data_IF_210557614983
#
_entry.id   IF_210557614983
#
_cell.length_a   1.000
_cell.length_b   1.000
_cell.length_c   1.000
_cell.angle_alpha   90.00
_cell.angle_beta   90.00
_cell.angle_gamma   90.00
#
_symmetry.space_group_name_H-M   'P 1'
#
loop_
_entity.id
_entity.type
_entity.pdbx_description
1 polymer ?
#
# COMPACT_ATOMS: atom_id res chain seq x y z
N UNK A 1 4.11 -21.29 18.15
CA UNK A 1 5.05 -20.37 17.41
C UNK A 1 3.98 -19.75 16.65
N UNK A 2 4.04 -17.86 16.58
CA UNK A 2 3.25 -17.16 15.70
C UNK A 2 3.23 -17.66 14.23
N UNK A 3 1.94 -17.83 13.14
CA UNK A 3 2.62 -17.25 11.99
C UNK A 3 3.58 -15.91 11.57
N UNK A 4 4.06 -16.26 10.51
CA UNK A 4 4.92 -15.34 9.32
C UNK A 4 3.64 -14.07 9.45
N UNK A 5 3.87 -13.19 9.14
CA UNK A 5 3.03 -11.96 8.67
C UNK A 5 3.24 -11.70 7.08
N UNK A 6 2.26 -11.40 6.18
CA UNK A 6 1.87 -10.07 5.18
C UNK A 6 1.71 -9.16 6.03
N UNK A 7 2.37 -7.98 5.66
CA UNK A 7 2.39 -6.71 5.71
C UNK A 7 1.53 -5.53 4.29
N UNK A 8 0.60 -5.64 3.87
CA UNK A 8 -0.05 -5.01 2.84
C UNK A 8 0.08 -3.29 3.40
N UNK A 9 1.29 -2.18 2.65
CA UNK A 9 1.11 -0.97 3.23
C UNK A 9 0.54 -0.63 2.10
N UNK A 10 -0.80 -0.08 2.09
CA UNK A 10 -1.77 0.13 0.85
C UNK A 10 -1.99 1.93 1.09
N UNK A 11 -2.83 2.62 -0.06
CA UNK A 11 -3.14 3.95 -0.33
C UNK A 11 -2.37 4.26 -1.83
N UNK A 12 -3.74 5.15 -2.01
CA UNK A 12 -2.97 6.18 -3.97
C UNK A 12 -2.27 6.24 -3.95
N UNK A 13 -1.06 6.55 -4.95
CA UNK A 13 0.05 7.80 -5.01
C UNK A 13 -0.27 9.39 -3.76
N UNK A 14 1.13 9.38 -3.41
CA UNK A 14 0.94 10.68 -2.62
C UNK A 14 0.26 9.98 -1.05
N UNK A 15 0.09 9.56 -1.10
CA UNK A 15 -0.75 9.30 0.47
C UNK A 15 0.40 9.18 1.31
N UNK A 16 1.79 8.59 1.14
CA UNK A 16 3.03 8.76 2.03
C UNK A 16 3.55 7.29 2.83
N UNK A 17 2.95 6.23 1.92
CA UNK A 17 3.34 4.74 2.25
C UNK A 17 4.62 5.29 2.25
N UNK A 18 5.66 5.24 1.39
CA UNK A 18 7.18 4.53 1.53
C UNK A 18 8.09 6.27 2.15
N UNK A 19 7.45 7.44 2.78
CA UNK A 19 7.27 8.06 3.78
C UNK A 19 7.05 7.20 5.23
N UNK A 20 6.10 6.82 5.44
CA UNK A 20 5.76 6.52 6.97
C UNK A 20 5.82 4.86 7.07
N UNK A 21 5.90 4.23 6.40
CA UNK A 21 5.81 2.52 6.15
C UNK A 21 6.95 2.08 7.18
N UNK A 22 8.18 2.34 7.77
CA UNK A 22 9.01 2.47 8.61
C UNK A 22 8.55 2.82 10.02
N UNK A 23 7.96 3.66 10.00
CA UNK A 23 6.98 4.17 11.37
C UNK A 23 6.16 3.32 11.71
N UNK A 24 5.02 2.83 10.60
CA UNK A 24 3.78 1.85 10.82
C UNK A 24 4.20 0.60 11.43
N UNK A 25 5.10 0.08 10.64
CA UNK A 25 5.58 -1.42 10.43
C UNK A 25 5.86 -1.56 11.99
N UNK A 26 5.04 -2.39 12.51
CA UNK A 26 5.56 -2.58 14.45
C UNK A 26 6.40 -3.54 14.34
N UNK A 27 7.62 -2.97 14.97
CA UNK A 27 8.66 -3.76 15.98
C UNK A 27 9.43 -4.65 15.07
N UNK A 28 8.81 -4.93 13.36
CA UNK A 28 9.58 -5.86 12.78
C UNK A 28 10.82 -5.16 11.83
N UNK A 29 11.52 -5.90 12.22
CA UNK A 29 13.19 -5.85 10.58
C UNK A 29 12.79 -5.94 9.42
N UNK A 30 11.75 -5.84 9.09
CA UNK A 30 10.98 -5.87 7.96
C UNK A 30 11.08 -4.54 7.10
N UNK A 31 11.79 -4.24 6.13
CA UNK A 31 11.61 -3.21 5.30
C UNK A 31 10.68 -3.74 3.93
N UNK A 32 9.85 -2.62 4.00
CA UNK A 32 8.88 -2.96 2.55
C UNK A 32 9.57 -2.90 1.29
N UNK A 33 9.35 -3.71 0.27
CA UNK A 33 9.44 -3.94 -0.73
C UNK A 33 8.41 -2.61 -1.63
N UNK A 34 9.08 -1.82 -2.24
CA UNK A 34 8.73 -0.38 -2.34
C UNK A 34 8.86 -1.12 -4.20
N UNK A 35 7.76 -1.15 -4.50
CA UNK A 35 7.82 -1.64 -6.07
C UNK A 35 8.99 -0.68 -7.37
N UNK A 36 8.33 0.86 -7.30
CA UNK A 36 8.49 2.22 -7.84
C UNK A 36 9.72 2.43 -7.67
N UNK A 37 10.36 2.22 -6.63
CA UNK A 37 11.67 2.43 -6.11
C UNK A 37 12.47 1.51 -7.10
N UNK A 38 12.55 -0.01 -7.02
CA UNK A 38 13.05 -1.04 -7.72
C UNK A 38 12.85 -0.77 -9.18
N UNK A 39 12.28 -0.37 -9.79
CA UNK A 39 11.87 0.12 -10.87
C UNK A 39 12.48 1.46 -11.35
N UNK A 40 12.61 2.27 -11.06
CA UNK A 40 13.36 3.73 -10.91
C UNK A 40 15.14 3.26 -10.94
N UNK A 41 15.48 2.10 -9.98
CA UNK A 41 16.97 1.89 -10.10
C UNK A 41 16.98 1.37 -11.27
N UNK A 42 16.44 0.23 -11.30
CA UNK A 42 16.54 -0.31 -12.69
C UNK A 42 16.82 0.24 -13.89
N UNK A 43 15.70 1.69 -13.93
CA UNK A 43 15.30 2.25 -15.31
C UNK A 43 16.69 3.45 -15.76
N UNK A 44 17.10 3.66 -14.05
CA UNK A 44 17.82 4.78 -14.12
C UNK A 44 19.55 3.73 -14.67
N UNK A 45 19.53 2.53 -14.35
CA UNK A 45 20.65 1.68 -14.59
C UNK A 45 20.96 1.18 -16.14
N UNK A 46 20.14 1.14 -17.03
CA UNK A 46 19.73 0.48 -17.92
C UNK A 46 20.11 1.85 -18.67
N UNK A 47 20.80 1.25 -20.47
CA UNK A 47 20.96 2.28 -21.34
C UNK A 47 19.36 2.54 -22.07
N UNK A 48 19.50 3.93 -22.61
CA UNK A 48 18.42 4.26 -23.49
C UNK A 48 18.11 3.53 -24.80
N UNK A 49 16.88 2.49 -24.60
CA UNK A 49 16.45 1.65 -25.86
C UNK A 49 15.21 2.13 -25.94
N UNK A 50 14.40 1.79 -26.81
CA UNK A 50 12.67 1.56 -27.23
C UNK A 50 12.22 0.59 -25.89
N UNK A 51 13.10 -0.37 -25.25
CA UNK A 51 12.36 -1.14 -24.20
C UNK A 51 12.83 -1.53 -23.07
N UNK A 52 13.45 -0.19 -22.67
CA UNK A 52 14.15 0.04 -21.17
C UNK A 52 13.50 0.16 -20.57
N UNK A 53 12.07 0.85 -20.63
CA UNK A 53 10.72 0.58 -19.64
C UNK A 53 10.08 -0.42 -19.05
N UNK A 54 9.92 -1.43 -20.22
CA UNK A 54 9.33 -2.55 -20.06
C UNK A 54 10.55 -3.65 -19.23
N UNK A 55 11.93 -3.75 -19.74
CA UNK A 55 12.90 -4.10 -19.06
C UNK A 55 13.31 -4.02 -17.62
N UNK A 56 12.75 -2.48 -17.34
CA UNK A 56 12.86 -1.91 -15.95
C UNK A 56 11.90 -2.54 -15.38
N UNK A 57 10.64 -2.82 -15.74
CA UNK A 57 9.41 -3.53 -14.91
C UNK A 57 9.82 -4.68 -14.72
N UNK A 58 10.22 -5.88 -16.11
CA UNK A 58 10.49 -7.31 -15.69
C UNK A 58 11.81 -7.46 -14.51
N UNK A 59 13.01 -6.53 -14.52
CA UNK A 59 13.54 -6.56 -13.37
C UNK A 59 13.57 -6.16 -12.15
N UNK A 60 12.51 -5.26 -11.77
CA UNK A 60 11.55 -4.74 -10.53
C UNK A 60 10.62 -5.86 -10.54
N UNK A 61 10.01 -6.63 -10.65
CA UNK A 61 8.95 -7.97 -11.11
C UNK A 61 10.16 -8.97 -10.72
N UNK A 62 11.16 -9.61 -10.91
CA UNK A 62 12.19 -10.30 -10.59
C UNK A 62 12.90 -10.05 -9.38
N UNK A 63 12.91 -9.38 -8.23
CA UNK A 63 13.48 -8.37 -7.42
C UNK A 63 12.14 -9.03 -6.52
N UNK A 64 11.21 -8.78 -6.83
CA UNK A 64 9.73 -9.10 -5.92
C UNK A 64 9.65 -10.47 -5.58
N UNK A 65 9.72 -11.33 -7.11
CA UNK A 65 9.56 -12.69 -6.60
C UNK A 65 10.50 -13.30 -6.00
N UNK A 66 12.00 -13.10 -6.11
CA UNK A 66 12.82 -12.92 -5.32
C UNK A 66 12.79 -13.01 -3.74
N UNK A 67 12.60 -12.56 -3.71
CA UNK A 67 11.90 -11.58 -2.30
C UNK A 67 10.74 -12.35 -1.26
N UNK A 68 9.87 -12.72 -1.93
CA UNK A 68 8.74 -13.37 -1.49
C UNK A 68 8.97 -14.75 -1.54
N UNK A 69 9.79 -15.61 -2.69
CA UNK A 69 10.44 -16.59 -2.26
C UNK A 69 10.97 -17.18 -1.41
N UNK A 70 12.18 -15.56 -1.05
CA UNK A 70 12.83 -16.26 0.00
C UNK A 70 12.17 -16.25 1.86
N UNK A 71 10.94 -15.15 1.46
CA UNK A 71 10.08 -15.13 2.88
C UNK A 71 9.51 -16.35 2.82
N UNK A 72 8.98 -16.82 2.17
CA UNK A 72 8.26 -18.09 1.99
C UNK A 72 9.37 -19.14 2.44
N UNK A 73 10.51 -19.39 1.74
CA UNK A 73 11.47 -20.56 1.94
C UNK A 73 11.48 -20.68 3.50
N UNK A 74 12.28 -18.95 3.93
CA UNK A 74 12.61 -19.31 5.54
C UNK A 74 11.61 -18.63 6.47
N UNK A 75 10.41 -18.83 6.12
CA UNK A 75 9.01 -18.62 7.05
C UNK A 75 8.93 -17.17 7.73
N UNK A 76 9.50 -16.34 7.04
CA UNK A 76 9.73 -14.57 7.37
C UNK A 76 8.41 -13.98 7.41
N UNK A 77 8.18 -12.93 8.11
CA UNK A 77 7.67 -11.53 7.53
C UNK A 77 7.83 -10.96 6.52
N UNK A 78 6.96 -10.53 5.48
CA UNK A 78 7.45 -9.72 4.75
C UNK A 78 6.23 -8.23 4.36
N UNK A 79 6.74 -7.59 3.94
CA UNK A 79 5.87 -6.55 3.79
C UNK A 79 6.18 -6.27 2.05
N UNK A 80 5.28 -5.30 1.68
CA UNK A 80 5.40 -4.35 0.66
C UNK A 80 4.23 -3.22 -0.03
N UNK A 81 4.35 -2.30 -0.84
CA UNK A 81 4.05 -1.25 -0.73
C UNK A 81 3.13 -1.46 -2.43
N UNK A 82 1.72 -1.14 -1.78
CA UNK A 82 0.81 -1.02 -2.87
C UNK A 82 -0.25 0.30 -3.62
N UNK A 83 -0.81 0.03 -4.41
CA UNK A 83 -1.80 1.09 -4.62
C UNK A 83 -2.91 0.45 -4.08
N UNK A 84 -3.49 -0.93 -3.91
CA UNK A 84 -4.56 -1.51 -3.92
C UNK A 84 -5.67 -1.46 -4.56
N UNK A 85 -5.41 -1.34 -6.10
CA UNK A 85 -6.24 -1.31 -7.02
C UNK A 85 -6.26 -2.06 -7.78
N UNK A 86 -5.49 -2.58 -8.85
CA UNK A 86 -5.83 -3.68 -9.86
C UNK A 86 -5.28 -4.94 -8.99
N UNK A 87 -6.31 -6.04 -8.89
CA UNK A 87 -6.38 -7.35 -8.37
C UNK A 87 -5.60 -7.54 -7.48
N UNK A 88 -6.05 -6.52 -5.99
CA UNK A 88 -4.94 -6.18 -4.18
C UNK A 88 -5.03 -7.53 -4.27
N UNK A 89 -5.93 -8.85 -3.90
CA UNK A 89 -5.69 -9.84 -3.80
C UNK A 89 -4.81 -10.84 -3.81
N UNK A 90 -4.18 -10.48 -4.93
CA UNK A 90 -3.37 -11.49 -5.69
C UNK A 90 -2.39 -11.80 -4.84
N UNK A 91 -1.30 -11.41 -4.03
CA UNK A 91 -0.38 -11.60 -3.47
C UNK A 91 -1.33 -12.07 -1.98
N UNK A 92 -1.72 -11.17 -1.27
CA UNK A 92 -2.71 -11.92 0.18
C UNK A 92 -3.08 -12.85 -0.10
N UNK A 93 -3.94 -13.42 -1.06
CA UNK A 93 -4.16 -14.95 -1.39
C UNK A 93 -3.05 -16.06 -1.23
N UNK A 94 -2.08 -15.28 -1.90
CA UNK A 94 -1.26 -17.00 -2.24
C UNK A 94 -0.08 -16.95 -0.80
N UNK A 95 0.52 -15.73 -0.13
CA UNK A 95 0.81 -15.81 1.37
C UNK A 95 -0.50 -16.56 2.18
N UNK A 96 -1.66 -16.65 2.30
CA UNK A 96 -2.74 -17.07 3.09
C UNK A 96 -2.76 -18.29 2.52
N UNK A 97 -2.75 -18.87 1.71
CA UNK A 97 -2.07 -20.20 0.96
C UNK A 97 -0.99 -21.02 1.84
N UNK A 98 -0.01 -19.57 2.15
CA UNK A 98 0.79 -20.56 2.70
C UNK A 98 1.37 -20.35 4.45
N UNK A 99 0.05 -20.22 4.94
CA UNK A 99 -0.70 -19.73 6.57
C UNK A 99 0.19 -18.52 6.96
N UNK A 100 0.57 -17.38 6.38
CA UNK A 100 0.40 -16.39 6.41
C UNK A 100 -0.48 -15.87 7.48
N UNK A 101 -0.17 -14.94 8.63
CA UNK A 101 -1.54 -14.22 8.66
C UNK A 101 -1.23 -12.99 8.04
N UNK A 102 -2.51 -11.70 7.08
CA UNK A 102 -2.55 -10.92 7.05
C UNK A 102 -2.76 -9.85 7.44
N UNK A 103 -2.03 -8.96 7.45
CA UNK A 103 -1.89 -7.45 7.58
C UNK A 103 -2.32 -6.13 7.00
N UNK A 104 -3.52 -5.23 6.83
CA UNK A 104 -3.15 -4.36 6.25
C UNK A 104 -3.08 -3.02 6.96
N UNK A 105 -1.87 -2.05 6.72
CA UNK A 105 -2.20 -0.68 7.04
C UNK A 105 -2.35 -0.17 5.61
N UNK A 106 -3.75 1.02 5.97
CA UNK A 106 -4.52 1.98 4.75
C UNK A 106 -4.14 3.25 4.76
N UNK A 107 -3.28 4.25 4.09
CA UNK A 107 -3.00 5.27 4.30
C UNK A 107 -4.27 5.96 3.52
N UNK A 108 -5.54 6.73 4.19
CA UNK A 108 -6.40 7.64 3.61
C UNK A 108 -5.67 8.83 3.00
N UNK A 109 -6.07 9.50 2.05
CA UNK A 109 -6.13 10.92 1.97
C UNK A 109 -7.53 11.50 1.75
N UNK A 110 -7.45 12.69 2.20
CA UNK A 110 -8.44 13.46 1.88
C UNK A 110 -9.39 13.94 0.38
N UNK A 111 -8.02 14.19 -0.46
CA UNK A 111 -8.74 14.34 -1.88
C UNK A 111 -7.65 13.61 -2.74
N UNK A 112 -8.28 13.90 -4.01
CA UNK A 112 -7.28 13.87 -5.04
C UNK A 112 -6.25 14.80 -5.18
N UNK A 113 -7.02 16.21 -5.16
CA UNK A 113 -6.06 17.68 -5.07
C UNK A 113 -4.75 16.98 -4.28
N UNK A 114 -4.64 16.99 -3.26
CA UNK A 114 -4.03 16.89 -2.27
C UNK A 114 -2.97 15.16 -3.17
N UNK A 115 -3.38 13.99 -3.14
CA UNK A 115 -2.80 12.98 -3.87
C UNK A 115 -2.01 13.62 -5.23
N UNK A 116 -2.40 14.04 -6.12
CA UNK A 116 -1.96 14.66 -7.72
C UNK A 116 -1.07 16.41 -7.30
N UNK A 117 -1.07 17.00 -6.32
CA UNK A 117 -0.25 17.75 -5.54
C UNK A 117 1.29 17.50 -5.19
N UNK A 118 1.05 16.18 -4.65
CA UNK A 118 1.87 15.29 -3.62
C UNK A 118 2.68 14.51 -4.46
N UNK A 119 2.19 14.30 -5.75
CA UNK A 119 2.62 13.46 -7.04
C UNK A 119 3.79 14.64 -7.75
N UNK A 120 3.11 15.54 -7.66
CA UNK A 120 4.05 16.75 -8.46
C UNK A 120 5.06 17.00 -8.11
N UNK A 121 5.25 17.55 -6.88
CA UNK A 121 6.12 17.26 -5.83
C UNK A 121 7.22 16.83 -5.87
N UNK A 122 6.99 14.93 -5.82
CA UNK A 122 8.02 14.04 -5.98
C UNK A 122 8.58 14.05 -6.90
N UNK A 123 7.71 14.40 -8.47
CA UNK A 123 8.37 14.49 -9.64
C UNK A 123 9.49 15.57 -9.51
N UNK A 124 9.04 17.06 -9.05
CA UNK A 124 10.11 18.08 -9.10
C UNK A 124 11.70 17.67 -8.45
N UNK A 125 11.24 16.35 -7.21
CA UNK A 125 12.27 15.99 -6.64
C UNK A 125 13.04 14.82 -6.86
N UNK A 126 12.78 14.41 -8.20
CA UNK A 126 13.30 13.19 -9.01
C UNK A 126 12.39 11.77 -8.85
N UNK A 127 10.98 11.61 -8.69
CA UNK A 127 10.27 10.83 -8.29
C UNK A 127 9.52 10.65 -9.61
N UNK A 128 9.09 9.03 -9.87
CA UNK A 128 8.14 8.69 -10.72
C UNK A 128 7.20 9.41 -11.20
N UNK A 129 6.59 9.99 -12.72
CA UNK A 129 5.56 10.36 -13.18
C UNK A 129 4.50 9.31 -13.07
N UNK A 130 2.99 9.91 -12.52
CA UNK A 130 1.53 9.60 -12.50
C UNK A 130 1.15 10.63 -13.54
N UNK A 131 0.16 10.15 -13.98
CA UNK A 131 -0.92 11.28 -14.76
C UNK A 131 -1.79 11.01 -13.81
N UNK A 132 -2.29 12.49 -14.20
CA UNK A 132 -3.59 12.70 -13.17
C UNK A 132 -4.53 11.37 -13.12
N UNK A 133 -5.06 11.10 -14.38
CA UNK A 133 -6.24 10.34 -14.02
C UNK A 133 -5.87 8.94 -13.62
N UNK A 134 -4.71 8.96 -13.50
CA UNK A 134 -4.40 7.39 -12.99
C UNK A 134 -4.23 7.10 -11.53
N UNK A 135 -3.95 8.71 -11.20
CA UNK A 135 -3.61 9.03 -9.99
C UNK A 135 -5.24 8.97 -9.21
N UNK A 136 -5.85 9.42 -9.44
CA UNK A 136 -7.64 9.81 -9.42
C UNK A 136 -8.29 8.03 -9.51
N UNK A 137 -8.16 6.86 -10.45
CA UNK A 137 -8.37 5.96 -10.76
C UNK A 137 -7.96 5.03 -9.71
N UNK A 138 -6.86 5.23 -9.33
CA UNK A 138 -6.25 4.37 -7.86
C UNK A 138 -6.78 4.90 -6.68
N UNK A 139 -7.15 6.46 -6.78
CA UNK A 139 -7.92 6.63 -5.54
C UNK A 139 -9.03 6.14 -5.55
N UNK A 140 -9.71 6.09 -6.69
CA UNK A 140 -11.23 5.50 -5.80
C UNK A 140 -10.97 3.95 -5.99
N UNK A 141 -10.46 3.03 -6.77
CA UNK A 141 -10.57 1.71 -6.46
C UNK A 141 -9.44 1.43 -5.20
N UNK A 142 -8.91 2.18 -5.03
CA UNK A 142 -8.15 1.61 -3.30
C UNK A 142 -9.50 1.45 -1.82
N UNK A 143 -9.68 2.45 -1.60
CA UNK A 143 -10.98 2.83 -1.14
C UNK A 143 -11.96 1.54 -1.31
N UNK A 144 -12.55 1.41 -2.82
CA UNK A 144 -13.32 0.16 -3.38
C UNK A 144 -12.70 -1.10 -3.13
N UNK A 145 -12.05 -1.59 -3.11
CA UNK A 145 -10.88 -2.80 -2.82
C UNK A 145 -10.92 -2.45 -1.37
N UNK A 146 -10.75 -1.63 -0.84
CA UNK A 146 -10.50 -1.87 0.59
C UNK A 146 -12.21 -2.07 1.70
N UNK A 147 -13.08 -1.36 1.08
CA UNK A 147 -14.54 -1.79 1.54
C UNK A 147 -14.92 -3.22 0.86
N UNK A 148 -14.42 -3.45 -0.10
CA UNK A 148 -14.82 -5.18 -0.53
C UNK A 148 -14.05 -6.25 -0.31
N UNK A 149 -12.99 -6.29 0.25
CA UNK A 149 -12.03 -6.64 0.98
C UNK A 149 -11.35 -7.08 1.82
N UNK A 150 -11.52 -6.06 3.41
CA UNK A 150 -11.10 -5.70 4.18
C UNK A 150 -11.85 -6.83 5.65
N UNK A 151 -12.60 -7.51 5.47
CA UNK A 151 -13.07 -8.61 5.92
C UNK A 151 -11.77 -10.72 5.52
N UNK A 152 -11.29 -9.70 4.87
CA UNK A 152 -10.69 -10.84 4.28
C UNK A 152 -8.82 -11.04 5.22
N UNK A 153 -8.95 -9.69 5.79
CA UNK A 153 -7.65 -9.70 6.36
C UNK A 153 -7.73 -9.97 7.97
N UNK A 154 -6.68 -10.41 8.51
CA UNK A 154 -7.06 -11.16 9.84
C UNK A 154 -6.88 -9.58 10.91
N UNK A 155 -5.69 -8.20 9.94
CA UNK A 155 -6.10 -7.26 11.16
C UNK A 155 -6.24 -5.97 10.19
N UNK A 156 -6.27 -5.12 10.44
CA UNK A 156 -6.08 -3.54 9.53
C UNK A 156 -5.48 -2.41 10.17
N UNK A 157 -5.17 -1.82 10.44
CA UNK A 157 -5.31 -0.28 10.44
C UNK A 157 -5.06 0.51 9.43
N UNK A 158 -6.39 1.57 9.52
CA UNK A 158 -6.64 2.82 8.63
C UNK A 158 -6.30 3.86 9.38
N UNK A 159 -5.28 5.00 9.06
CA UNK A 159 -4.94 6.19 9.13
C UNK A 159 -4.80 6.94 7.66
N UNK A 160 -5.07 8.61 8.52
CA UNK A 160 -5.18 9.71 7.80
C UNK A 160 -3.95 10.04 7.61
N UNK A 161 -3.78 10.12 6.33
CA UNK A 161 -2.14 10.87 5.89
C UNK A 161 -1.99 12.52 5.65
N UNK A 162 -3.52 13.08 5.42
CA UNK A 162 -3.43 14.47 4.47
C UNK A 162 -2.56 15.45 5.38
N UNK A 163 -2.55 15.57 6.50
CA UNK A 163 -1.84 16.26 7.06
C UNK A 163 -0.33 16.50 6.69
N UNK A 164 0.44 17.67 6.09
CA UNK A 164 1.67 17.73 6.34
C UNK A 164 2.79 17.66 7.12
N UNK A 165 3.63 16.86 6.63
CA UNK A 165 4.95 16.69 7.72
C UNK A 165 4.78 16.33 8.97
N UNK A 166 3.67 15.15 9.21
CA UNK A 166 3.02 15.02 10.76
C UNK A 166 2.34 13.50 10.38
N UNK A 167 3.32 12.70 11.36
CA UNK A 167 2.86 10.98 11.65
C UNK A 167 1.37 11.08 11.20
N UNK A 168 1.11 9.68 10.29
CA UNK A 168 -0.45 9.94 10.20
C UNK A 168 -1.24 9.46 11.50
N UNK A 169 -2.59 9.93 11.62
CA UNK A 169 -3.34 9.64 12.45
C UNK A 169 -3.89 8.25 12.08
N UNK A 170 -4.27 7.75 13.50
CA UNK A 170 -4.72 6.35 13.67
C UNK A 170 -6.46 6.69 13.67
N UNK A 171 -7.06 6.00 12.55
CA UNK A 171 -8.62 6.46 12.76
C UNK A 171 -9.39 5.09 13.14
N UNK A 172 -9.20 3.56 12.65
CA UNK A 172 -9.59 3.03 12.98
C UNK A 172 -8.70 1.36 13.27
N UNK A 173 -9.30 0.39 13.61
CA UNK A 173 -8.71 -0.83 13.39
C UNK A 173 -9.60 -1.77 12.83
N UNK A 174 -9.52 -3.12 12.26
CA UNK A 174 -10.63 -3.90 12.24
C UNK A 174 -9.93 -5.19 12.39
N UNK A 175 -9.98 -6.24 12.89
CA UNK A 175 -9.59 -7.37 13.41
C UNK A 175 -10.61 -8.38 13.05
N UNK A 176 -10.15 -9.61 12.23
CA UNK A 176 -10.99 -10.25 11.39
C UNK A 176 -12.66 -10.15 11.26
N UNK A 177 -12.07 -9.26 10.19
CA UNK A 177 -13.35 -8.64 9.67
C UNK A 177 -14.49 -7.35 10.61
N UNK A 178 -14.11 -7.19 12.06
CA UNK A 178 -14.97 -6.57 13.11
C UNK A 178 -13.92 -5.24 13.28
N UNK A 179 -14.56 -4.18 13.63
CA UNK A 179 -14.56 -2.91 13.78
C UNK A 179 -13.84 -2.95 15.54
N UNK A 180 -13.22 -2.42 15.64
CA UNK A 180 -12.63 -2.68 17.71
C UNK A 180 -12.51 -1.54 17.91
N UNK A 181 -11.98 -0.80 16.72
CA UNK A 181 -11.68 0.96 17.23
C UNK A 181 -11.88 1.53 15.65
N UNK A 182 -12.64 2.97 15.86
CA UNK A 182 -13.18 3.56 15.20
C UNK A 182 -13.32 5.15 15.04
N UNK A 183 -12.97 6.08 14.60
CA UNK A 183 -12.73 7.20 14.44
C UNK A 183 -13.46 7.99 13.22
N UNK A 184 -13.65 6.85 12.26
CA UNK A 184 -14.08 6.91 11.42
C UNK A 184 -15.02 8.25 10.08
N UNK A 185 -16.28 7.96 11.48
CA UNK A 185 -17.71 9.24 11.40
C UNK A 185 -17.27 10.58 11.57
N UNK A 186 -15.81 10.86 11.85
CA UNK A 186 -15.84 11.93 11.89
C UNK A 186 -15.10 12.60 10.41
N UNK A 187 -14.77 11.54 9.95
CA UNK A 187 -13.94 11.94 8.37
C UNK A 187 -15.22 12.15 7.08
N UNK A 188 -15.81 13.02 6.98
CA UNK A 188 -17.06 13.18 6.13
C UNK A 188 -16.66 12.55 4.24
N UNK A 189 -15.47 12.94 4.12
CA UNK A 189 -14.74 12.12 2.57
C UNK A 189 -14.56 10.56 2.66
N UNK A 190 -14.70 10.11 3.68
CA UNK A 190 -14.93 8.63 4.14
C UNK A 190 -16.38 7.53 3.81
N UNK A 191 -17.38 8.80 4.04
CA UNK A 191 -18.55 8.11 4.05
C UNK A 191 -19.04 8.14 2.78
N UNK A 192 -18.70 7.88 1.97
CA UNK A 192 -19.08 7.66 0.40
C UNK A 192 -17.94 6.06 -0.10
N UNK A 193 -16.93 6.72 0.54
CA UNK A 193 -15.55 6.04 0.06
C UNK A 193 -15.60 4.52 0.57
N UNK A 194 -16.06 4.54 2.11
CA UNK A 194 -16.07 3.50 2.81
C UNK A 194 -17.01 2.61 3.44
N UNK A 195 -18.38 3.00 3.09
CA UNK A 195 -19.61 3.09 3.75
C UNK A 195 -19.82 1.44 4.38
N UNK A 196 -18.71 0.64 4.05
CA UNK A 196 -19.29 -0.71 4.93
C UNK A 196 -18.44 -1.03 6.11
N UNK A 197 -17.12 -0.31 6.39
CA UNK A 197 -16.57 0.33 7.65
C UNK A 197 -16.98 0.98 8.40
N UNK A 198 -17.73 2.13 8.16
CA UNK A 198 -18.52 3.18 9.05
C UNK A 198 -19.87 2.37 9.36
N UNK A 199 -20.36 1.88 8.54
CA UNK A 199 -21.75 1.70 9.06
C UNK A 199 -21.62 0.63 10.64
N UNK A 200 -20.65 -0.03 10.81
CA UNK A 200 -20.70 -0.82 11.29
C UNK A 200 -19.93 -0.58 13.13
#
# INVERSE_FOLDING_TARGET
>A
MHNPRLLVIAGCNGSGKSSFSKFLVPSSNTIPFDYDSHFLSHYRALIDIDIKEQMAHNLASTDLNDEIEEAWKSRKDFAFETNFDTEPMYWPNQFKAKGYDLFLLFLCLDSIELANKRVLIRVENGGHFVPKYEVERRYYAGFENLNKYYAQFDFIDIFEGSAHARIPEHMATVENGKVVFSTLDRYLYLKNLIPELISR
#
